data_IF_855061821786
#
_entry.id   IF_855061821786
#
_cell.length_a   1.000
_cell.length_b   1.000
_cell.length_c   1.000
_cell.angle_alpha   90.00
_cell.angle_beta   90.00
_cell.angle_gamma   90.00
#
_symmetry.space_group_name_H-M   'P 1'
#
loop_
_entity.id
_entity.type
_entity.pdbx_description
1 polymer ?
#
# COMPACT_ATOMS: atom_id res chain seq x y z
N UNK A 1 -14.92 2.44 -18.18
CA UNK A 1 -14.71 1.37 -16.72
C UNK A 1 -16.38 1.23 -16.87
N UNK A 2 -16.72 -0.02 -16.10
CA UNK A 2 -17.75 -0.64 -15.94
C UNK A 2 -17.64 -0.82 -14.19
N UNK A 3 -18.48 -0.37 -13.37
CA UNK A 3 -18.63 -0.48 -11.82
C UNK A 3 -19.54 -1.24 -11.62
N UNK A 4 -20.57 -1.42 -12.66
CA UNK A 4 -21.66 -2.70 -12.13
C UNK A 4 -20.83 -4.23 -12.66
N UNK A 5 -20.04 -4.77 -13.21
CA UNK A 5 -19.39 -5.63 -13.66
C UNK A 5 -18.82 -6.55 -12.51
N UNK A 6 -19.52 -7.06 -12.31
CA UNK A 6 -18.95 -8.09 -11.20
C UNK A 6 -17.70 -9.45 -11.15
N UNK A 7 -16.78 -8.92 -10.71
CA UNK A 7 -15.42 -9.84 -10.61
C UNK A 7 -15.17 -10.73 -10.17
N UNK A 8 -15.31 -11.84 -9.97
CA UNK A 8 -15.12 -12.93 -8.95
C UNK A 8 -13.90 -13.37 -8.59
N UNK A 9 -13.36 -13.16 -7.52
CA UNK A 9 -11.98 -13.49 -7.53
C UNK A 9 -11.87 -13.93 -6.24
N UNK A 10 -12.47 -14.91 -6.00
CA UNK A 10 -12.25 -16.35 -5.12
C UNK A 10 -11.08 -17.21 -6.05
N UNK A 11 -10.73 -17.65 -5.37
CA UNK A 11 -9.78 -18.71 -5.82
C UNK A 11 -8.67 -18.23 -6.83
N UNK A 12 -8.57 -17.03 -6.54
CA UNK A 12 -7.33 -16.01 -7.36
C UNK A 12 -5.82 -15.63 -6.71
N UNK A 13 -6.02 -16.08 -5.01
CA UNK A 13 -4.90 -15.57 -4.48
C UNK A 13 -5.14 -14.45 -3.58
N UNK A 14 -6.27 -13.41 -4.23
CA UNK A 14 -6.70 -12.60 -3.96
C UNK A 14 -7.05 -12.69 -2.08
N UNK A 15 -6.08 -12.31 -1.37
CA UNK A 15 -6.14 -12.29 0.09
C UNK A 15 -7.56 -11.28 0.33
N UNK A 16 -7.88 -10.21 0.29
CA UNK A 16 -9.22 -9.81 0.77
C UNK A 16 -10.26 -10.99 0.30
N UNK A 17 -10.07 -12.18 -0.66
CA UNK A 17 -11.42 -13.08 -0.83
C UNK A 17 -10.92 -13.94 -0.20
N UNK A 18 -9.57 -14.98 -0.30
CA UNK A 18 -9.42 -16.34 -0.15
C UNK A 18 -8.63 -16.29 1.47
N UNK A 19 -8.53 -15.32 1.98
CA UNK A 19 -7.93 -15.39 3.59
C UNK A 19 -9.33 -14.42 4.32
N UNK A 20 -10.56 -14.31 3.76
CA UNK A 20 -11.25 -13.74 4.54
C UNK A 20 -11.61 -14.69 5.77
N UNK A 21 -12.21 -16.42 5.82
CA UNK A 21 -12.38 -17.22 6.48
C UNK A 21 -11.61 -17.46 7.31
N UNK A 22 -9.93 -16.75 7.21
CA UNK A 22 -8.91 -17.15 8.57
C UNK A 22 -8.46 -16.58 9.50
N UNK A 23 -9.04 -14.94 8.51
CA UNK A 23 -9.09 -13.51 9.49
C UNK A 23 -10.58 -13.10 9.90
N UNK A 24 -11.26 -13.34 9.54
CA UNK A 24 -12.96 -13.11 9.90
C UNK A 24 -13.98 -13.95 10.28
N UNK A 25 -13.12 -15.17 10.33
CA UNK A 25 -14.25 -16.73 10.47
C UNK A 25 -15.53 -16.41 9.43
N UNK A 26 -15.83 -16.24 8.48
CA UNK A 26 -16.84 -16.04 7.39
C UNK A 26 -16.00 -16.48 6.42
N UNK A 27 -17.07 -17.62 5.49
CA UNK A 27 -16.33 -18.01 4.39
C UNK A 27 -16.80 -17.41 3.01
N UNK A 28 -15.95 -17.20 2.00
CA UNK A 28 -16.35 -16.39 0.84
C UNK A 28 -17.63 -16.71 0.13
N UNK A 29 -17.79 -18.04 0.38
CA UNK A 29 -19.35 -18.32 -0.42
C UNK A 29 -20.49 -17.22 0.35
N UNK A 30 -20.58 -17.01 1.15
CA UNK A 30 -21.62 -16.32 2.24
C UNK A 30 -21.26 -14.85 2.94
N UNK A 31 -19.98 -14.94 2.59
CA UNK A 31 -19.49 -13.25 2.97
C UNK A 31 -19.00 -12.16 2.03
N UNK A 32 -18.83 -10.95 2.42
CA UNK A 32 -18.90 -9.62 1.80
C UNK A 32 -17.35 -9.29 2.34
N UNK A 33 -16.31 -9.49 1.50
CA UNK A 33 -15.08 -8.58 2.24
C UNK A 33 -14.63 -7.14 1.89
N UNK A 34 -14.99 -6.78 3.32
CA UNK A 34 -14.60 -4.90 3.52
C UNK A 34 -13.92 -4.91 4.51
N UNK A 35 -12.52 -5.70 4.51
CA UNK A 35 -11.41 -5.39 5.67
C UNK A 35 -10.39 -5.48 4.74
N UNK A 36 -10.40 -5.43 3.48
CA UNK A 36 -8.86 -4.56 2.50
C UNK A 36 -9.20 -4.21 1.90
N UNK A 37 -8.44 -2.89 1.96
CA UNK A 37 -8.07 -1.28 1.15
C UNK A 37 -8.02 -2.02 -0.68
N UNK A 38 -8.33 -2.56 -1.31
CA UNK A 38 -8.40 -3.50 -2.41
C UNK A 38 -9.28 -3.25 -3.08
N UNK A 39 -9.31 -2.26 -3.85
CA UNK A 39 -10.78 -2.53 -4.96
C UNK A 39 -11.54 -3.77 -5.83
N UNK A 40 -12.61 -4.32 -5.76
CA UNK A 40 -13.04 -5.13 -7.06
C UNK A 40 -13.62 -5.13 -8.24
N UNK A 41 -12.90 -3.49 -8.97
CA UNK A 41 -13.76 -3.34 -9.74
C UNK A 41 -12.12 -3.19 -10.66
N UNK A 42 -12.16 -3.56 -12.25
CA UNK A 42 -11.43 -3.23 -13.13
C UNK A 42 -10.60 -2.40 -12.96
N UNK A 43 -8.94 -2.58 -13.21
CA UNK A 43 -8.18 -1.48 -13.05
C UNK A 43 -8.01 -0.60 -14.67
N UNK A 44 -8.46 0.73 -14.37
CA UNK A 44 -8.06 1.85 -15.60
C UNK A 44 -7.59 1.18 -16.40
N UNK A 45 -8.14 1.47 -17.71
CA UNK A 45 -7.37 1.28 -19.37
C UNK A 45 -6.14 1.44 -19.18
N UNK A 46 -5.95 3.13 -18.78
CA UNK A 46 -4.77 3.55 -18.65
C UNK A 46 -3.26 2.78 -17.94
N UNK A 47 -4.02 2.29 -16.83
CA UNK A 47 -3.01 1.29 -16.02
C UNK A 47 -2.82 0.15 -16.82
N UNK A 48 -3.44 -0.70 -17.11
CA UNK A 48 -3.67 -2.01 -18.31
C UNK A 48 -2.48 -1.68 -18.95
N UNK A 49 -2.96 -0.17 -20.12
CA UNK A 49 -1.86 -0.58 -21.17
C UNK A 49 -0.80 -0.17 -21.33
N UNK A 50 -0.12 0.74 -19.40
CA UNK A 50 0.94 0.68 -19.55
C UNK A 50 2.02 -0.45 -19.28
N UNK A 51 0.80 -1.89 -18.31
CA UNK A 51 1.43 -2.66 -18.23
C UNK A 51 1.87 -3.49 -19.55
N UNK A 52 0.85 -3.58 -20.49
CA UNK A 52 0.66 -4.19 -21.60
C UNK A 52 2.25 -4.12 -22.47
N UNK A 53 2.56 -2.71 -22.51
CA UNK A 53 3.66 -2.02 -23.11
C UNK A 53 4.88 -2.27 -22.43
N UNK A 54 4.61 -2.92 -21.17
CA UNK A 54 5.33 -3.56 -20.38
C UNK A 54 6.22 -4.71 -20.75
N UNK A 55 5.07 -5.69 -21.29
CA UNK A 55 4.89 -7.05 -21.74
C UNK A 55 5.74 -6.97 -23.22
N UNK A 56 5.28 -6.34 -24.00
CA UNK A 56 5.29 -6.26 -25.56
C UNK A 56 7.03 -6.22 -25.35
N UNK A 57 7.74 -4.94 -24.59
CA UNK A 57 9.30 -4.94 -24.37
C UNK A 57 9.88 -6.45 -23.81
N UNK A 58 9.37 -7.07 -23.25
CA UNK A 58 9.91 -8.54 -23.22
C UNK A 58 11.22 -8.43 -22.63
N UNK A 59 11.66 -7.31 -22.25
CA UNK A 59 12.94 -7.47 -21.54
C UNK A 59 12.70 -6.98 -20.01
N UNK A 60 13.21 -7.27 -19.27
CA UNK A 60 12.90 -6.39 -17.50
C UNK A 60 14.02 -6.57 -17.01
N UNK A 61 15.18 -6.07 -17.65
CA UNK A 61 16.40 -5.50 -17.18
C UNK A 61 16.26 -4.46 -15.69
N UNK A 62 17.82 -4.18 -15.58
CA UNK A 62 17.82 -3.13 -14.69
C UNK A 62 16.71 -1.56 -15.06
N UNK A 63 16.43 -0.33 -14.64
CA UNK A 63 15.76 0.74 -14.99
C UNK A 63 16.80 1.58 -14.30
N UNK A 64 16.69 2.95 -15.08
CA UNK A 64 17.55 3.97 -14.69
C UNK A 64 16.59 4.83 -13.26
N UNK A 65 15.84 4.20 -12.44
CA UNK A 65 15.50 4.92 -11.61
C UNK A 65 14.08 5.63 -12.25
N UNK A 66 13.58 6.41 -10.61
CA UNK A 66 12.22 6.71 -10.00
C UNK A 66 12.01 7.94 -10.40
N UNK A 67 12.73 8.83 -11.16
CA UNK A 67 12.35 9.95 -12.13
C UNK A 67 10.95 10.53 -12.20
N UNK A 68 10.62 9.39 -13.55
CA UNK A 68 9.18 10.19 -13.67
C UNK A 68 8.12 9.80 -12.96
N UNK A 69 8.26 9.16 -12.36
CA UNK A 69 7.12 8.45 -11.32
C UNK A 69 7.22 9.11 -9.98
N UNK A 70 8.48 10.36 -9.55
CA UNK A 70 8.84 11.02 -8.18
C UNK A 70 8.14 12.74 -9.06
N UNK A 71 8.34 12.99 -10.58
CA UNK A 71 7.62 14.00 -10.86
C UNK A 71 6.59 13.90 -11.35
N UNK A 72 5.56 13.05 -11.43
CA UNK A 72 4.44 12.49 -11.46
C UNK A 72 4.07 12.27 -10.23
N UNK A 73 4.14 12.03 -9.36
CA UNK A 73 4.10 12.35 -7.68
C UNK A 73 3.91 13.86 -7.01
N UNK A 74 4.96 14.07 -7.49
CA UNK A 74 4.94 15.69 -7.10
C UNK A 74 3.92 16.65 -7.77
N UNK A 75 3.72 16.45 -8.88
CA UNK A 75 2.65 17.15 -10.10
C UNK A 75 1.34 16.94 -9.14
N UNK A 76 1.13 15.24 -8.93
CA UNK A 76 -0.36 15.28 -8.34
C UNK A 76 -0.59 15.54 -6.57
N UNK A 77 0.83 15.72 -6.14
CA UNK A 77 0.66 16.48 -4.69
C UNK A 77 0.46 17.88 -4.70
N UNK A 78 1.16 18.90 -5.81
CA UNK A 78 0.53 19.94 -5.89
C UNK A 78 -0.79 20.35 -6.62
N UNK A 79 -1.22 19.17 -7.30
CA UNK A 79 -2.45 19.65 -8.29
C UNK A 79 -3.67 19.29 -7.34
N UNK A 80 -3.23 18.46 -6.35
CA UNK A 80 -4.67 17.78 -5.24
C UNK A 80 -4.56 18.28 -3.77
N UNK A 81 -3.44 18.30 -3.38
CA UNK A 81 -3.05 18.57 -1.97
C UNK A 81 -2.55 20.46 -2.07
N UNK A 82 -2.03 21.24 -2.83
CA UNK A 82 -1.47 22.03 -2.88
C UNK A 82 -0.10 22.11 -2.20
N UNK A 83 0.42 21.06 -2.13
CA UNK A 83 2.16 20.60 -1.38
C UNK A 83 2.69 20.71 -2.84
N UNK A 84 3.73 21.85 -2.72
CA UNK A 84 4.61 21.52 -3.49
C UNK A 84 6.05 20.07 -2.93
N UNK A 85 5.81 19.31 -2.99
CA UNK A 85 6.64 18.20 -2.90
C UNK A 85 7.78 18.31 -3.74
N UNK A 86 9.35 17.87 -3.45
CA UNK A 86 10.34 18.36 -3.96
C UNK A 86 10.51 16.91 -4.27
N UNK A 87 10.68 15.99 -5.51
CA UNK A 87 11.34 15.24 -6.70
C UNK A 87 12.52 14.40 -5.71
N UNK A 88 13.42 15.63 -5.58
CA UNK A 88 14.81 14.77 -5.09
C UNK A 88 14.86 14.03 -3.65
N UNK A 89 13.82 15.04 -2.81
CA UNK A 89 13.22 14.30 -1.58
C UNK A 89 12.55 12.94 -1.55
N UNK A 90 12.44 12.35 -2.78
CA UNK A 90 11.93 10.75 -2.83
C UNK A 90 12.58 9.92 -2.49
N UNK A 91 12.18 8.58 -2.04
CA UNK A 91 12.85 7.12 -2.07
C UNK A 91 11.78 6.30 -1.88
N UNK A 92 11.85 5.69 -2.88
CA UNK A 92 10.52 4.46 -3.46
C UNK A 92 11.54 3.24 -2.15
N UNK A 93 10.20 2.80 -1.73
CA UNK A 93 10.39 1.21 -0.47
C UNK A 93 9.50 0.20 -1.30
N UNK A 94 10.03 -1.01 -0.71
CA UNK A 94 8.84 -2.04 -0.93
C UNK A 94 7.29 -1.93 -0.70
N UNK A 95 7.08 -0.35 -0.47
CA UNK A 95 5.41 -0.80 0.42
C UNK A 95 5.89 0.44 1.76
N UNK A 96 4.83 1.02 2.08
CA UNK A 96 4.72 1.89 3.10
C UNK A 96 5.06 1.03 4.38
N UNK A 97 4.72 -0.12 4.51
CA UNK A 97 5.05 -1.19 5.89
C UNK A 97 6.90 -1.08 5.90
N UNK A 98 7.46 -1.18 4.53
CA UNK A 98 8.79 -1.17 5.16
C UNK A 98 9.31 0.10 5.32
N UNK A 99 8.57 1.28 4.36
CA UNK A 99 9.28 2.69 4.53
C UNK A 99 9.09 3.03 6.18
N UNK A 100 8.44 2.90 7.14
CA UNK A 100 7.63 2.88 8.62
C UNK A 100 8.83 1.97 9.33
N UNK A 101 9.44 0.77 8.82
CA UNK A 101 10.02 0.01 9.26
C UNK A 101 11.79 0.35 9.21
N UNK A 102 11.68 0.84 8.13
CA UNK A 102 13.46 1.69 7.94
C UNK A 102 13.86 3.22 8.66
N UNK A 103 12.58 3.89 8.77
CA UNK A 103 12.15 4.94 9.63
C UNK A 103 12.55 4.76 11.05
N UNK A 104 11.75 3.85 11.57
CA UNK A 104 12.12 3.67 13.13
C UNK A 104 13.65 2.60 13.18
N UNK A 105 13.75 1.98 12.40
CA UNK A 105 15.12 1.61 12.62
C UNK A 105 16.77 2.31 12.05
N UNK A 106 16.21 3.60 11.36
CA UNK A 106 16.70 4.88 11.38
C UNK A 106 17.28 6.00 12.68
N UNK A 107 15.95 6.10 12.56
CA UNK A 107 16.14 7.23 13.66
C UNK A 107 15.30 7.14 15.48
N UNK A 108 15.63 5.98 15.67
CA UNK A 108 15.25 5.30 16.86
C UNK A 108 16.20 3.95 17.45
N UNK A 109 16.15 3.64 18.73
CA UNK A 109 16.74 2.49 19.39
C UNK A 109 15.48 1.47 20.03
N UNK A 110 15.74 0.17 19.57
CA UNK A 110 14.88 -0.86 20.15
C UNK A 110 14.93 -0.56 22.02
N UNK A 111 13.36 -0.01 22.12
CA UNK A 111 12.74 0.43 23.41
C UNK A 111 12.49 1.32 23.32
N UNK A 112 12.72 2.21 22.67
CA UNK A 112 11.94 3.49 21.84
C UNK A 112 10.51 3.74 22.05
N UNK A 113 9.93 4.28 22.51
CA UNK A 113 8.55 4.53 22.17
C UNK A 113 7.99 5.61 20.69
N UNK A 114 7.30 4.88 20.58
CA UNK A 114 6.24 5.35 19.14
C UNK A 114 4.92 6.38 19.11
N UNK A 115 4.48 7.22 19.03
CA UNK A 115 3.06 7.39 19.63
C UNK A 115 2.53 7.79 18.10
N UNK A 116 0.92 6.52 18.10
CA UNK A 116 0.28 6.51 17.44
C UNK A 116 -0.77 7.31 17.89
N UNK A 117 -1.55 7.58 16.97
CA UNK A 117 -3.12 7.63 17.19
C UNK A 117 -3.93 6.94 16.85
N UNK A 118 -4.90 6.57 17.63
CA UNK A 118 -5.71 5.46 18.05
C UNK A 118 -7.22 5.96 18.12
N UNK A 119 -8.54 5.09 17.24
CA UNK A 119 -8.21 3.70 16.65
C UNK A 119 -7.31 4.21 15.31
N UNK A 120 -6.45 3.73 15.06
CA UNK A 120 -5.63 3.87 13.45
C UNK A 120 -5.57 2.09 12.79
N UNK A 121 -5.01 2.15 11.68
CA UNK A 121 -4.23 0.98 10.86
C UNK A 121 -3.69 -0.20 11.41
N UNK A 122 -3.83 -1.46 12.01
CA UNK A 122 -3.03 -2.42 12.89
C UNK A 122 -2.20 -2.43 12.57
N UNK A 123 -1.76 -2.35 11.12
CA UNK A 123 -0.37 -2.48 10.77
C UNK A 123 0.61 -1.27 11.24
N UNK A 124 0.77 -0.60 11.52
CA UNK A 124 1.86 0.48 12.41
C UNK A 124 1.85 -0.21 13.55
N UNK A 125 0.86 -0.43 14.74
CA UNK A 125 1.11 -1.48 15.73
C UNK A 125 2.44 -2.72 15.47
N UNK A 126 1.93 -3.27 14.86
CA UNK A 126 2.73 -4.06 14.07
C UNK A 126 4.16 -3.70 13.51
N UNK A 127 4.04 -3.26 12.82
CA UNK A 127 5.59 -2.43 12.32
C UNK A 127 6.34 -1.71 13.34
N UNK A 128 5.83 -1.25 14.19
CA UNK A 128 6.66 -0.74 16.03
C UNK A 128 7.39 -2.04 16.73
N UNK A 129 6.35 -2.86 16.72
CA UNK A 129 6.63 -3.37 17.30
C UNK A 129 7.38 -5.12 17.14
N UNK A 130 7.53 -4.96 15.86
CA UNK A 130 8.23 -6.12 15.07
C UNK A 130 9.46 -5.47 14.96
N UNK A 131 9.69 -3.72 14.91
CA UNK A 131 11.26 -3.50 15.13
C UNK A 131 11.87 -3.35 16.05
N UNK A 132 11.03 -4.04 17.65
CA UNK A 132 11.61 -3.63 18.74
C UNK A 132 11.20 -2.62 19.62
N UNK A 133 10.09 -1.80 18.80
CA UNK A 133 9.75 -0.31 19.70
C UNK A 133 8.54 -0.67 20.36
N UNK A 134 8.15 0.58 21.47
CA UNK A 134 7.04 0.15 22.58
C UNK A 134 6.08 1.25 21.45
N UNK A 135 4.40 0.81 21.47
CA UNK A 135 3.86 1.62 20.97
C UNK A 135 3.27 2.66 21.92
N UNK A 136 3.07 3.66 21.63
CA UNK A 136 2.45 4.78 22.92
C UNK A 136 1.18 5.40 22.00
N UNK A 137 -0.30 4.65 22.33
CA UNK A 137 -1.36 5.36 22.07
C UNK A 137 -1.58 6.54 22.52
N UNK A 138 -2.00 7.61 21.46
CA UNK A 138 -2.75 9.06 22.01
C UNK A 138 -4.15 8.70 21.13
N UNK A 139 -5.26 8.24 22.11
CA UNK A 139 -6.68 8.07 21.82
C UNK A 139 -7.23 9.80 20.87
N UNK A 140 -8.02 9.20 19.98
CA UNK A 140 -8.84 10.66 19.40
C UNK A 140 -9.95 11.04 20.09
#
# INVERSE_FOLDING_TARGET
MDFDEIIDRRGTGATKWDNMEAYGGVSPEDGIPMWVADMDFRAADVLQDAVRGLLERANYGYFTGDGAMNEAIAWWMNERHGWAADPAHMYSTAGLGHAIALLLETFTDPGDEVIIFTPVYHEFTHKIELTGRVVHEAPL
#
